data_IF_967979768004
#
_entry.id   IF_967979768004
#
_cell.length_a   1.000
_cell.length_b   1.000
_cell.length_c   1.000
_cell.angle_alpha   90.00
_cell.angle_beta   90.00
_cell.angle_gamma   90.00
#
_symmetry.space_group_name_H-M   'P 1'
#
loop_
_entity.id
_entity.type
_entity.pdbx_description
1 polymer ?
#
# COMPACT_ATOMS: atom_id res chain seq x y z
N UNK A 1 -22.41 0.40 34.15
CA UNK A 1 -21.29 0.17 33.20
C UNK A 1 -22.49 -0.75 31.79
N UNK A 2 -22.86 0.19 31.05
CA UNK A 2 -24.00 -1.10 30.13
C UNK A 2 -22.96 -1.54 29.15
N UNK A 3 -22.77 -2.57 28.85
CA UNK A 3 -21.43 -4.04 28.34
C UNK A 3 -22.20 -3.76 26.58
N UNK A 4 -22.78 -2.68 25.97
CA UNK A 4 -23.59 -2.60 24.65
C UNK A 4 -22.68 -1.55 23.86
N UNK A 5 -21.25 -0.51 24.14
CA UNK A 5 -20.89 -0.16 23.59
C UNK A 5 -21.63 1.10 23.02
N UNK A 6 -22.44 1.84 23.89
CA UNK A 6 -23.09 2.95 24.30
C UNK A 6 -22.74 4.03 24.65
N UNK A 7 -22.06 5.25 24.41
CA UNK A 7 -21.61 6.41 25.31
C UNK A 7 -22.65 6.50 26.44
N UNK A 8 -22.02 6.85 27.51
CA UNK A 8 -22.88 7.85 29.00
C UNK A 8 -23.74 8.68 27.92
N UNK A 9 -25.27 8.57 28.95
CA UNK A 9 -26.46 9.09 28.18
C UNK A 9 -26.30 10.92 28.58
N UNK A 10 -24.98 11.22 29.28
CA UNK A 10 -24.92 12.43 29.18
C UNK A 10 -23.80 13.22 28.39
N UNK A 11 -23.33 12.11 27.10
CA UNK A 11 -22.39 12.65 26.48
C UNK A 11 -23.27 12.39 24.73
N UNK A 12 -24.54 12.40 25.03
CA UNK A 12 -25.11 12.00 23.86
C UNK A 12 -25.57 13.63 23.66
N UNK A 13 -25.54 13.64 22.01
CA UNK A 13 -25.44 14.75 21.37
C UNK A 13 -26.77 15.13 21.06
N UNK A 14 -27.76 15.55 21.88
CA UNK A 14 -29.39 15.70 21.41
C UNK A 14 -29.52 16.60 20.67
N UNK A 15 -28.51 17.55 20.42
CA UNK A 15 -28.77 18.38 19.23
C UNK A 15 -28.64 17.41 18.24
N UNK A 16 -27.56 17.12 18.12
CA UNK A 16 -27.36 15.79 16.59
C UNK A 16 -28.48 14.91 16.00
N UNK A 17 -28.58 14.55 17.05
CA UNK A 17 -30.01 13.21 17.10
C UNK A 17 -31.14 14.28 16.41
N UNK A 18 -31.35 15.39 17.37
CA UNK A 18 -32.97 16.29 16.55
C UNK A 18 -32.56 16.57 15.01
N UNK A 19 -31.63 17.07 14.85
CA UNK A 19 -30.98 17.42 13.33
C UNK A 19 -31.03 15.46 12.73
N UNK A 20 -30.52 14.86 12.87
CA UNK A 20 -30.99 13.93 12.27
C UNK A 20 -32.14 12.96 12.17
N UNK A 21 -32.92 13.46 12.84
CA UNK A 21 -34.72 12.82 12.94
C UNK A 21 -35.04 14.12 11.90
N UNK A 22 -35.09 15.53 11.81
CA UNK A 22 -35.34 16.66 11.13
C UNK A 22 -35.19 16.43 9.62
N UNK A 23 -33.32 16.42 9.62
CA UNK A 23 -32.62 17.02 8.25
C UNK A 23 -32.67 14.97 7.14
N UNK A 24 -32.69 14.19 7.61
CA UNK A 24 -32.33 12.86 6.54
C UNK A 24 -32.83 12.13 6.76
N UNK A 25 -34.08 11.92 5.73
CA UNK A 25 -34.42 10.58 4.96
C UNK A 25 -33.21 9.86 4.98
N UNK A 26 -33.49 8.66 4.94
CA UNK A 26 -32.62 7.63 4.63
C UNK A 26 -32.65 7.67 3.35
N UNK A 27 -31.13 8.17 2.76
CA UNK A 27 -30.61 7.87 1.16
C UNK A 27 -30.21 6.64 1.16
N UNK A 28 -30.85 6.06 0.07
CA UNK A 28 -30.61 4.71 -1.05
C UNK A 28 -29.19 5.21 -1.14
N UNK A 29 -28.17 4.19 -1.60
CA UNK A 29 -26.96 4.42 -1.67
C UNK A 29 -27.26 3.76 -3.86
N UNK A 30 -27.01 4.32 -4.75
CA UNK A 30 -26.89 3.97 -6.53
C UNK A 30 -25.75 4.11 -6.73
N UNK A 31 -25.17 3.77 -7.56
CA UNK A 31 -24.42 3.89 -8.84
C UNK A 31 -25.02 4.50 -10.00
N UNK A 32 -24.00 5.87 -10.43
CA UNK A 32 -24.07 6.65 -11.20
C UNK A 32 -23.64 5.89 -12.65
N UNK A 33 -24.70 5.43 -13.73
CA UNK A 33 -24.21 4.37 -14.40
C UNK A 33 -23.94 4.70 -16.06
N UNK A 34 -24.29 6.03 -16.61
CA UNK A 34 -24.50 6.72 -17.72
C UNK A 34 -24.82 8.12 -17.60
N UNK A 35 -24.46 9.23 -17.93
CA UNK A 35 -25.09 10.60 -17.76
C UNK A 35 -25.80 10.94 -18.86
N UNK A 36 -26.90 11.31 -19.16
CA UNK A 36 -28.14 11.61 -20.43
C UNK A 36 -27.76 13.45 -20.12
N UNK A 37 -27.44 13.32 -22.06
CA UNK A 37 -27.65 15.13 -21.81
C UNK A 37 -26.75 15.88 -21.02
N UNK A 38 -25.14 16.09 -20.94
CA UNK A 38 -24.46 16.33 -20.30
C UNK A 38 -24.65 18.20 -21.17
N UNK A 39 -24.80 18.91 -20.15
CA UNK A 39 -24.78 20.44 -20.29
C UNK A 39 -25.99 20.93 -20.54
N UNK A 40 -27.38 20.31 -20.50
CA UNK A 40 -28.47 21.29 -20.40
C UNK A 40 -29.08 21.29 -19.12
N UNK A 41 -29.73 22.43 -18.34
CA UNK A 41 -30.58 22.51 -17.50
C UNK A 41 -31.00 21.16 -16.57
N UNK A 42 -31.68 20.39 -17.73
CA UNK A 42 -32.54 19.20 -17.69
C UNK A 42 -31.27 17.72 -17.49
N UNK A 43 -30.15 17.86 -17.16
CA UNK A 43 -29.18 16.49 -17.58
C UNK A 43 -29.75 15.37 -16.42
N UNK A 44 -29.88 14.02 -16.98
CA UNK A 44 -30.31 12.95 -16.39
C UNK A 44 -29.59 12.03 -16.30
N UNK A 45 -29.64 11.40 -15.33
CA UNK A 45 -28.36 10.49 -14.83
C UNK A 45 -29.44 9.26 -14.63
N UNK A 46 -28.86 8.16 -15.71
CA UNK A 46 -28.55 6.76 -15.22
C UNK A 46 -28.56 5.99 -13.68
N UNK A 47 -29.33 5.77 -12.96
CA UNK A 47 -28.76 5.61 -11.86
C UNK A 47 -28.78 3.34 -11.48
N UNK A 48 -27.94 3.21 -11.10
CA UNK A 48 -28.23 1.68 -10.87
C UNK A 48 -28.14 1.06 -9.09
N UNK A 49 -29.58 0.80 -9.04
CA UNK A 49 -29.89 0.46 -6.75
C UNK A 49 -29.36 -1.02 -7.14
N UNK A 50 -28.23 -1.04 -6.28
CA UNK A 50 -28.07 -2.56 -6.30
C UNK A 50 -29.77 -3.43 -5.12
N UNK A 51 -30.20 -4.25 -5.83
CA UNK A 51 -31.25 -4.95 -5.19
C UNK A 51 -32.87 -4.70 -5.93
N UNK A 52 -32.13 -3.22 -6.84
CA UNK A 52 -34.08 -3.50 -8.03
C UNK A 52 -33.87 -3.05 -9.15
N UNK A 53 -33.86 -2.36 -9.26
CA UNK A 53 -33.46 -1.54 -10.86
C UNK A 53 -32.69 -0.59 -11.61
N UNK A 54 -32.48 -0.34 -12.48
CA UNK A 54 -32.45 0.87 -13.11
C UNK A 54 -32.85 2.26 -13.42
N UNK A 55 -32.79 3.00 -12.75
CA UNK A 55 -33.66 4.60 -12.89
C UNK A 55 -33.30 5.58 -13.81
N UNK A 56 -33.83 6.43 -13.99
CA UNK A 56 -33.35 7.87 -15.18
C UNK A 56 -33.70 8.76 -13.89
N UNK A 57 -33.23 8.98 -13.66
CA UNK A 57 -33.10 10.45 -12.12
C UNK A 57 -32.78 11.95 -12.83
N UNK A 58 -33.56 12.75 -12.12
CA UNK A 58 -32.98 14.26 -11.82
C UNK A 58 -31.99 14.61 -10.82
N UNK A 59 -31.05 15.53 -11.09
CA UNK A 59 -30.44 16.08 -9.87
C UNK A 59 -31.29 16.46 -8.81
N UNK A 60 -31.05 16.83 -7.80
CA UNK A 60 -31.21 17.08 -6.29
C UNK A 60 -31.60 19.13 -6.42
N UNK A 61 -31.57 19.45 -5.20
CA UNK A 61 -31.08 21.23 -5.30
C UNK A 61 -29.87 21.41 -4.87
N UNK A 62 -29.10 20.47 -4.26
CA UNK A 62 -27.92 20.36 -3.35
C UNK A 62 -26.61 20.14 -4.28
N UNK A 63 -26.94 19.31 -5.22
CA UNK A 63 -25.30 19.12 -6.53
C UNK A 63 -25.34 19.38 -7.55
N UNK A 64 -24.58 20.31 -8.27
CA UNK A 64 -24.30 20.92 -9.61
C UNK A 64 -24.27 19.56 -10.30
N UNK A 65 -24.01 19.81 -11.52
CA UNK A 65 -24.14 18.61 -12.78
C UNK A 65 -22.38 18.40 -12.76
N UNK A 66 -21.34 19.09 -12.53
CA UNK A 66 -20.35 18.90 -12.71
C UNK A 66 -19.61 18.51 -11.64
N UNK A 67 -20.13 17.93 -10.27
CA UNK A 67 -19.99 17.52 -9.46
C UNK A 67 -20.02 15.41 -9.43
N UNK A 68 -21.29 14.98 -10.38
CA UNK A 68 -21.34 13.70 -10.62
C UNK A 68 -20.79 13.37 -11.97
N UNK A 69 -19.87 12.60 -11.60
CA UNK A 69 -19.27 11.60 -12.71
C UNK A 69 -19.66 10.40 -13.10
N UNK A 70 -19.53 9.77 -14.23
CA UNK A 70 -19.74 8.55 -14.67
C UNK A 70 -19.36 7.22 -13.49
N UNK A 71 -20.22 6.28 -13.33
CA UNK A 71 -19.48 5.00 -11.77
C UNK A 71 -19.76 5.74 -10.88
N UNK A 72 -19.65 7.30 -10.13
CA UNK A 72 -19.67 7.26 -9.18
C UNK A 72 -20.76 7.01 -8.07
N UNK A 73 -20.65 6.62 -6.91
CA UNK A 73 -21.70 6.65 -5.61
C UNK A 73 -22.72 7.49 -5.53
N UNK A 74 -23.95 7.78 -5.40
CA UNK A 74 -24.27 9.06 -4.78
C UNK A 74 -25.83 8.14 -4.39
N UNK A 75 -25.95 9.06 -3.17
CA UNK A 75 -27.22 9.02 -2.16
C UNK A 75 -28.56 9.49 -2.58
N UNK A 76 -29.53 8.52 -3.04
CA UNK A 76 -30.94 9.00 -3.93
C UNK A 76 -31.72 9.05 -2.94
N UNK A 77 -32.61 10.00 -3.19
CA UNK A 77 -34.04 9.69 -2.15
C UNK A 77 -34.79 8.86 -2.19
N UNK A 78 -34.95 7.77 -1.27
CA UNK A 78 -36.50 6.73 -1.89
C UNK A 78 -37.58 7.03 -2.25
N UNK A 79 -38.02 8.67 -2.26
CA UNK A 79 -39.49 8.74 -3.00
C UNK A 79 -39.42 9.19 -4.14
N UNK A 80 -38.26 10.60 -4.15
CA UNK A 80 -38.82 11.02 -5.47
C UNK A 80 -37.47 10.83 -6.54
N UNK A 81 -36.48 9.71 -6.09
CA UNK A 81 -35.31 9.06 -6.50
C UNK A 81 -34.67 10.32 -7.36
N UNK A 82 -34.35 11.28 -6.85
CA UNK A 82 -33.55 12.11 -7.43
C UNK A 82 -32.01 12.06 -6.23
N UNK A 83 -31.07 12.63 -6.91
CA UNK A 83 -29.54 12.58 -6.69
C UNK A 83 -29.70 14.20 -5.45
N UNK A 84 -28.85 13.22 -4.13
CA UNK A 84 -29.34 14.51 -3.03
C UNK A 84 -27.64 14.87 -2.98
N UNK A 85 -26.56 13.91 -2.80
CA UNK A 85 -25.58 13.79 -1.91
C UNK A 85 -24.24 13.35 -3.15
N UNK A 86 -23.36 13.29 -3.68
CA UNK A 86 -22.31 12.34 -4.16
C UNK A 86 -21.72 11.90 -2.91
N UNK A 87 -21.43 10.39 -2.88
CA UNK A 87 -21.16 9.57 -2.47
C UNK A 87 -19.60 9.43 -2.57
N UNK A 88 -18.61 9.15 -1.63
CA UNK A 88 -17.41 8.61 -2.02
C UNK A 88 -17.38 7.22 -2.48
N UNK A 89 -16.18 6.68 -3.66
CA UNK A 89 -16.40 5.48 -4.34
C UNK A 89 -16.35 4.36 -3.59
N UNK A 90 -16.67 3.43 -3.92
CA UNK A 90 -16.47 1.83 -3.01
C UNK A 90 -15.21 1.49 -2.62
N UNK A 91 -14.18 1.73 -1.61
CA UNK A 91 -13.53 1.24 -1.33
C UNK A 91 -13.48 0.03 -0.45
N UNK A 92 -13.52 -0.88 -1.37
CA UNK A 92 -13.59 -2.46 -0.19
C UNK A 92 -12.80 -2.19 1.04
N UNK A 93 -13.41 -2.63 2.00
CA UNK A 93 -12.75 -2.59 3.41
C UNK A 93 -11.51 -3.23 3.36
N UNK A 94 -11.55 -4.57 3.15
CA UNK A 94 -9.93 -5.17 2.72
C UNK A 94 -9.44 -4.92 2.63
N UNK A 95 -9.40 -3.66 1.32
CA UNK A 95 -7.99 -2.65 1.13
C UNK A 95 -7.91 -2.20 1.71
N UNK A 96 -8.73 -1.38 2.52
CA UNK A 96 -8.59 -0.43 3.73
C UNK A 96 -7.87 -0.55 4.84
N UNK A 97 -8.32 -2.09 4.95
CA UNK A 97 -7.54 -3.11 6.56
C UNK A 97 -5.63 -3.04 6.15
N UNK A 98 -5.81 -3.60 4.52
CA UNK A 98 -3.98 -3.16 4.21
C UNK A 98 -3.78 -2.32 4.30
N UNK A 99 -4.52 -0.41 4.41
CA UNK A 99 -3.81 0.82 4.64
C UNK A 99 -2.92 0.14 6.03
N UNK A 100 -1.67 0.13 6.25
CA UNK A 100 -1.29 0.96 7.65
C UNK A 100 -1.14 2.05 7.96
N UNK A 101 -2.10 2.79 8.50
CA UNK A 101 -2.41 3.58 9.12
C UNK A 101 -1.27 4.26 10.25
N UNK A 102 -0.99 3.20 10.86
CA UNK A 102 0.12 4.07 11.99
C UNK A 102 1.59 3.12 11.20
N UNK A 103 2.42 4.85 11.43
CA UNK A 103 4.21 4.79 10.88
C UNK A 103 4.64 3.57 11.93
N UNK A 104 5.35 2.72 11.25
CA UNK A 104 6.11 1.96 11.93
C UNK A 104 7.11 2.53 12.50
N UNK A 105 7.81 2.54 13.72
CA UNK A 105 8.41 2.84 14.67
C UNK A 105 9.96 2.43 14.37
N UNK A 106 10.13 1.73 13.54
CA UNK A 106 11.55 1.65 13.09
C UNK A 106 12.38 2.96 12.82
N UNK A 107 13.64 2.81 13.30
CA UNK A 107 14.72 4.72 12.77
C UNK A 107 15.23 3.32 11.81
N UNK A 108 16.14 4.05 10.96
CA UNK A 108 17.71 4.30 10.30
C UNK A 108 18.18 3.46 11.12
N UNK A 109 18.42 4.22 12.34
CA UNK A 109 19.96 3.40 13.24
C UNK A 109 19.55 2.63 13.41
N UNK A 110 17.98 1.31 13.62
CA UNK A 110 18.18 -0.03 13.66
C UNK A 110 18.10 -0.45 12.45
N UNK A 111 18.34 -0.13 11.29
CA UNK A 111 19.24 -1.16 9.98
C UNK A 111 20.66 -0.69 9.96
N UNK A 112 21.25 -1.73 10.74
CA UNK A 112 22.88 -1.90 10.57
C UNK A 112 23.07 -3.38 9.30
N UNK A 113 24.75 -2.44 8.91
CA UNK A 113 25.46 -2.88 7.77
C UNK A 113 25.09 -2.63 6.56
N UNK A 114 23.98 -2.23 6.35
CA UNK A 114 22.92 -2.29 4.93
C UNK A 114 23.14 -0.71 4.33
N UNK A 115 24.63 -0.13 4.45
CA UNK A 115 24.60 1.37 4.26
C UNK A 115 24.41 1.99 2.57
N UNK A 116 24.75 1.39 1.89
CA UNK A 116 25.01 1.24 0.24
C UNK A 116 23.66 0.89 -0.20
N UNK A 117 23.06 -0.02 0.55
CA UNK A 117 21.05 -0.51 -0.04
C UNK A 117 20.65 0.66 0.61
N UNK A 118 20.58 1.33 1.75
CA UNK A 118 19.58 2.27 2.69
C UNK A 118 20.04 3.81 1.38
N UNK A 119 21.41 3.89 0.71
CA UNK A 119 21.83 4.92 0.34
C UNK A 119 20.92 5.02 -1.14
N UNK A 120 21.01 3.97 -1.59
CA UNK A 120 19.94 4.11 -3.16
C UNK A 120 18.35 3.50 -2.58
N UNK A 121 18.12 3.37 -1.94
CA UNK A 121 16.79 2.72 -0.94
C UNK A 121 16.24 4.72 -0.79
N UNK A 122 17.23 5.34 -0.20
CA UNK A 122 16.59 7.28 0.27
C UNK A 122 17.29 7.92 -0.75
N UNK A 123 17.76 8.14 -2.07
CA UNK A 123 17.68 8.23 -3.47
C UNK A 123 16.44 8.44 -4.00
N UNK A 124 15.82 6.76 -3.91
CA UNK A 124 14.80 6.98 -4.86
C UNK A 124 13.37 7.15 -4.43
N UNK A 125 13.66 6.86 -2.97
CA UNK A 125 12.23 7.32 -2.04
C UNK A 125 12.22 8.60 -1.57
N UNK A 126 12.89 9.03 -0.36
CA UNK A 126 13.14 10.24 0.03
C UNK A 126 13.55 11.34 -0.86
N UNK A 127 14.54 11.63 -1.25
CA UNK A 127 14.47 12.47 -2.47
C UNK A 127 13.48 13.21 -3.20
N UNK A 128 12.76 12.48 -4.25
CA UNK A 128 11.75 12.80 -4.42
C UNK A 128 10.67 13.34 -4.33
N UNK A 129 10.47 12.55 -2.68
CA UNK A 129 9.23 13.08 -2.12
C UNK A 129 9.71 14.06 -1.35
N UNK A 130 10.95 14.67 -0.78
CA UNK A 130 11.05 15.63 0.02
C UNK A 130 11.79 16.96 -0.75
N UNK A 131 12.35 16.87 -2.15
CA UNK A 131 13.02 17.58 -3.07
C UNK A 131 12.16 17.36 -4.54
N UNK A 132 11.10 17.83 -4.87
CA UNK A 132 10.80 17.32 -6.24
C UNK A 132 11.56 18.20 -7.16
N UNK A 133 11.62 19.94 -6.85
CA UNK A 133 12.76 20.57 -7.62
C UNK A 133 13.94 20.36 -7.96
N UNK A 134 14.60 19.42 -7.68
CA UNK A 134 15.57 18.86 -7.97
C UNK A 134 15.56 18.21 -9.45
N UNK A 135 14.29 17.30 -9.63
CA UNK A 135 14.11 16.26 -10.55
C UNK A 135 13.50 17.30 -11.47
N UNK A 136 12.33 18.35 -11.31
CA UNK A 136 12.23 19.21 -12.52
C UNK A 136 13.00 20.02 -13.21
N UNK A 137 13.98 20.72 -12.39
CA UNK A 137 15.03 21.34 -12.60
C UNK A 137 15.99 20.91 -13.58
N UNK A 138 16.27 19.66 -13.60
CA UNK A 138 17.63 18.91 -13.95
C UNK A 138 16.73 18.42 -15.58
N UNK A 139 15.17 18.20 -15.20
CA UNK A 139 14.02 17.88 -16.91
C UNK A 139 14.25 16.25 -16.36
N UNK A 140 14.65 15.53 -15.31
CA UNK A 140 14.12 13.93 -15.52
C UNK A 140 13.31 13.59 -14.68
N UNK A 141 12.79 12.46 -15.15
CA UNK A 141 11.28 11.71 -14.41
C UNK A 141 12.05 10.70 -13.27
N UNK A 142 11.63 10.95 -11.43
CA UNK A 142 12.17 9.95 -10.65
C UNK A 142 11.29 8.50 -11.06
N UNK A 143 12.50 8.04 -10.41
CA UNK A 143 12.33 6.20 -11.07
C UNK A 143 10.78 5.82 -9.59
N UNK A 144 10.36 5.22 -10.20
CA UNK A 144 8.68 4.99 -9.80
C UNK A 144 9.15 3.58 -8.99
N UNK A 145 9.75 2.89 -9.52
CA UNK A 145 10.30 1.39 -8.89
C UNK A 145 11.85 1.07 -7.99
N UNK A 146 11.18 0.36 -6.66
CA UNK A 146 12.28 -0.35 -6.27
C UNK A 146 12.25 -1.77 -6.01
N UNK A 147 13.36 -2.48 -6.70
CA UNK A 147 13.50 -4.48 -6.31
C UNK A 147 14.51 -4.41 -4.99
N UNK A 148 13.98 -4.57 -3.78
CA UNK A 148 14.75 -5.37 -3.13
C UNK A 148 14.86 -6.76 -3.15
N UNK A 149 15.73 -7.19 -3.24
CA UNK A 149 16.16 -8.60 -3.18
C UNK A 149 17.54 -9.16 -2.46
N UNK A 150 17.33 -10.34 -1.82
CA UNK A 150 19.03 -11.19 -1.02
C UNK A 150 18.43 -12.14 -0.54
N UNK A 151 19.13 -12.73 0.36
CA UNK A 151 18.48 -14.23 1.49
C UNK A 151 17.89 -13.46 2.49
N UNK A 152 16.71 -14.11 3.03
CA UNK A 152 16.10 -14.11 3.81
C UNK A 152 17.23 -13.51 5.24
N UNK A 153 16.47 -12.48 6.07
CA UNK A 153 16.58 -12.54 7.21
C UNK A 153 18.12 -11.01 6.82
N UNK A 154 17.91 -10.24 5.87
CA UNK A 154 18.91 -9.32 5.52
C UNK A 154 18.37 -8.34 6.26
N UNK A 155 17.28 -8.00 6.46
CA UNK A 155 16.64 -6.59 6.72
C UNK A 155 15.66 -5.98 5.52
N UNK A 156 15.16 -6.60 4.35
CA UNK A 156 14.60 -6.09 3.35
C UNK A 156 12.93 -5.51 4.30
N UNK A 157 12.70 -6.21 5.02
CA UNK A 157 11.10 -5.59 5.30
C UNK A 157 11.77 -4.63 6.29
N UNK A 158 12.81 -4.74 7.31
CA UNK A 158 13.14 -3.54 7.92
C UNK A 158 13.26 -2.06 7.29
N UNK A 159 14.12 -2.14 6.24
CA UNK A 159 14.21 -1.22 5.64
C UNK A 159 13.46 -0.73 4.57
N UNK A 160 12.23 -0.94 4.73
CA UNK A 160 10.66 -0.75 3.66
C UNK A 160 10.28 -0.15 5.01
N UNK A 161 9.91 -0.20 5.95
CA UNK A 161 9.69 0.40 7.26
C UNK A 161 10.48 1.43 7.78
N UNK A 162 11.80 1.68 7.78
CA UNK A 162 12.45 2.61 8.43
C UNK A 162 12.04 3.60 7.40
N UNK A 163 12.29 3.33 5.78
CA UNK A 163 11.87 4.17 4.97
C UNK A 163 10.35 4.92 5.06
N UNK A 164 9.58 3.95 5.44
CA UNK A 164 8.35 4.75 5.84
C UNK A 164 7.98 5.53 6.61
N UNK A 165 8.65 5.49 7.93
CA UNK A 165 8.63 6.14 9.03
C UNK A 165 9.48 7.60 9.35
N UNK A 166 9.91 7.97 7.83
CA UNK A 166 11.14 8.78 7.51
C UNK A 166 9.88 9.68 6.62
N UNK A 167 9.75 9.33 5.76
CA UNK A 167 8.88 10.04 4.58
C UNK A 167 7.52 10.77 5.23
N UNK A 168 6.95 10.47 6.24
CA UNK A 168 5.72 11.14 6.24
C UNK A 168 4.32 10.44 5.27
N UNK A 169 4.84 9.72 4.43
CA UNK A 169 3.70 9.52 3.33
C UNK A 169 2.91 8.19 3.66
N UNK A 170 1.96 8.14 2.79
CA UNK A 170 0.76 6.96 3.18
C UNK A 170 1.70 5.55 2.82
N UNK A 171 2.03 4.64 3.80
CA UNK A 171 2.56 3.53 3.79
C UNK A 171 1.05 2.34 3.76
N UNK A 172 0.99 1.86 2.29
CA UNK A 172 0.20 0.89 2.07
C UNK A 172 1.48 -0.76 2.13
N UNK A 173 1.14 -1.73 3.43
CA UNK A 173 1.76 -2.71 2.69
C UNK A 173 0.85 -3.54 2.69
N UNK A 174 1.38 -4.56 1.41
CA UNK A 174 0.61 -5.73 0.79
C UNK A 174 1.73 -6.90 1.11
N UNK A 175 0.74 -8.12 1.45
CA UNK A 175 1.77 -9.15 1.60
C UNK A 175 1.42 -10.39 0.15
N UNK A 176 2.52 -10.33 -0.44
CA UNK A 176 2.39 -11.09 -1.76
C UNK A 176 1.03 -12.54 -1.66
N UNK A 177 0.93 -13.03 -0.24
CA UNK A 177 -0.11 -14.05 -0.03
C UNK A 177 -1.48 -13.45 0.28
N UNK A 178 -1.16 -12.45 0.51
CA UNK A 178 -2.74 -12.13 0.42
C UNK A 178 -3.47 -11.56 -0.62
N UNK A 179 -2.88 -11.82 -1.62
CA UNK A 179 -3.57 -11.38 -2.87
C UNK A 179 -3.80 -12.49 -3.38
N UNK A 180 -3.56 -13.64 -3.06
CA UNK A 180 -3.83 -14.90 -3.59
C UNK A 180 -5.36 -14.85 -2.82
N UNK A 181 -6.74 -15.16 -3.87
CA UNK A 181 -8.06 -15.34 -3.31
C UNK A 181 -8.69 -16.92 -3.80
N UNK A 182 -9.78 -17.00 -3.21
CA UNK A 182 -10.48 -18.44 -3.33
C UNK A 182 -11.04 -18.31 -5.20
N UNK A 183 -12.01 -16.69 -5.26
CA UNK A 183 -12.27 -15.99 -6.03
C UNK A 183 -11.53 -16.08 -7.70
N UNK A 184 -11.87 -16.49 -8.18
CA UNK A 184 -11.11 -16.09 -9.83
C UNK A 184 -11.63 -14.65 -10.16
N UNK A 185 -10.12 -14.05 -10.11
CA UNK A 185 -10.49 -12.25 -10.60
C UNK A 185 -10.54 -11.66 -8.71
N UNK A 186 -10.64 -11.85 -8.21
CA UNK A 186 -10.87 -11.44 -7.06
C UNK A 186 -9.40 -10.97 -6.28
N UNK A 187 -8.40 -11.43 -6.42
CA UNK A 187 -7.14 -10.80 -6.43
C UNK A 187 -6.55 -9.72 -7.67
N UNK A 188 -7.36 -9.78 -8.88
CA UNK A 188 -6.78 -9.02 -9.72
C UNK A 188 -7.68 -7.61 -9.30
N UNK A 189 -8.87 -7.64 -8.88
CA UNK A 189 -10.19 -6.54 -8.50
C UNK A 189 -9.06 -5.83 -7.22
N UNK A 190 -8.64 -6.69 -6.27
CA UNK A 190 -8.36 -6.05 -4.98
C UNK A 190 -6.53 -4.74 -5.20
N UNK A 191 -6.12 -5.65 -6.61
CA UNK A 191 -5.13 -5.01 -6.90
C UNK A 191 -5.41 -3.34 -7.31
N UNK A 192 -6.31 -3.09 -8.59
CA UNK A 192 -6.96 -2.19 -9.47
C UNK A 192 -7.40 -0.92 -8.07
N UNK A 193 -8.31 -1.45 -7.09
CA UNK A 193 -8.45 -0.93 -6.00
C UNK A 193 -7.82 -0.04 -4.90
N UNK A 194 -6.59 -0.90 -4.75
CA UNK A 194 -5.33 -0.70 -4.00
C UNK A 194 -4.81 0.64 -4.95
N UNK A 195 -4.38 0.48 -6.16
CA UNK A 195 -4.10 1.84 -6.72
C UNK A 195 -4.50 2.66 -7.13
N UNK A 196 -6.06 2.05 -6.98
CA UNK A 196 -7.11 3.69 -7.03
C UNK A 196 -7.34 3.84 -5.45
N UNK A 197 -6.93 3.82 -4.62
CA UNK A 197 -6.89 4.16 -2.90
C UNK A 197 -5.11 4.80 -3.52
N UNK A 198 -4.13 4.30 -4.00
CA UNK A 198 -3.15 4.70 -3.61
C UNK A 198 -3.31 6.29 -4.54
N UNK A 199 -3.83 6.23 -5.72
CA UNK A 199 -4.44 7.74 -6.70
C UNK A 199 -5.00 8.47 -5.98
N UNK A 200 -5.71 8.27 -4.77
CA UNK A 200 -6.65 9.25 -4.21
C UNK A 200 -5.57 10.04 -3.57
N UNK A 201 -4.35 9.49 -2.92
CA UNK A 201 -3.40 9.92 -1.96
C UNK A 201 -2.53 10.88 -2.48
N UNK A 202 -2.19 12.19 -1.92
CA UNK A 202 -1.10 13.14 -2.64
C UNK A 202 0.59 12.66 -3.10
N UNK A 203 0.82 11.47 -1.64
CA UNK A 203 2.03 11.05 -1.51
C UNK A 203 1.93 9.23 -1.07
N UNK A 204 2.22 8.61 -1.63
CA UNK A 204 2.00 6.88 -1.41
C UNK A 204 3.36 6.36 -1.49
N UNK A 205 3.56 5.50 -0.88
CA UNK A 205 4.48 3.90 -0.87
C UNK A 205 3.61 3.17 -0.60
N UNK A 206 3.42 1.75 -1.69
CA UNK A 206 3.00 0.61 -1.94
C UNK A 206 3.98 -0.43 -1.53
N UNK A 207 4.01 -1.23 -0.64
CA UNK A 207 5.23 -1.51 -0.25
C UNK A 207 4.51 -3.46 -0.64
N UNK A 208 5.17 -4.09 -1.59
CA UNK A 208 4.57 -5.31 -1.61
C UNK A 208 5.85 -6.55 -1.21
N UNK A 209 5.42 -7.27 0.00
CA UNK A 209 6.38 -8.24 0.55
C UNK A 209 6.06 -10.03 -0.07
N UNK A 210 6.91 -10.57 0.11
CA UNK A 210 6.93 -11.76 -0.62
C UNK A 210 6.34 -11.60 -2.21
N UNK A 211 6.72 -10.68 -2.93
CA UNK A 211 6.21 -11.20 -4.23
C UNK A 211 6.42 -12.02 -4.77
N UNK A 212 7.44 -13.43 -4.40
CA UNK A 212 7.67 -14.09 -5.05
C UNK A 212 6.53 -15.47 -4.85
N UNK A 213 5.94 -14.97 -4.12
CA UNK A 213 4.33 -15.81 -3.70
C UNK A 213 3.08 -15.72 -5.18
N UNK A 214 3.12 -14.29 -6.03
CA UNK A 214 2.39 -14.13 -6.82
C UNK A 214 3.66 -14.17 -8.41
N UNK A 215 4.81 -13.62 -8.21
CA UNK A 215 5.79 -12.85 -8.97
C UNK A 215 5.49 -14.61 -9.98
N UNK A 216 5.32 -15.84 -9.53
CA UNK A 216 6.03 -16.99 -10.66
C UNK A 216 6.33 -17.00 -11.98
N UNK A 217 7.25 -16.85 -12.79
CA UNK A 217 7.35 -17.51 -13.78
C UNK A 217 6.76 -18.65 -14.24
N UNK A 218 6.40 -18.35 -15.59
CA UNK A 218 5.36 -19.47 -16.48
C UNK A 218 6.44 -20.66 -16.42
N UNK A 219 6.01 -21.66 -15.63
CA UNK A 219 6.29 -22.68 -15.71
C UNK A 219 5.31 -23.86 -16.65
N UNK A 220 5.91 -23.85 -17.51
CA UNK A 220 5.12 -25.09 -18.50
C UNK A 220 4.51 -26.63 -18.48
N UNK A 221 4.07 -26.30 -17.00
CA UNK A 221 3.39 -27.55 -16.09
C UNK A 221 1.59 -27.45 -16.72
N UNK A 222 1.43 -28.33 -17.26
CA UNK A 222 -0.14 -27.62 -17.85
C UNK A 222 -1.21 -28.51 -16.97
N UNK A 223 -0.75 -28.47 -15.42
CA UNK A 223 -1.77 -29.08 -14.66
C UNK A 223 -2.10 -27.83 -13.65
N UNK A 224 -3.13 -26.32 -13.27
CA UNK A 224 -3.81 -26.15 -12.11
C UNK A 224 -4.09 -24.90 -12.63
N UNK A 225 -5.56 -24.32 -12.96
CA UNK A 225 -6.32 -23.44 -13.28
C UNK A 225 -6.13 -22.44 -12.02
N UNK A 226 -5.31 -22.52 -10.99
CA UNK A 226 -4.99 -22.25 -9.54
C UNK A 226 -3.84 -21.04 -9.94
N UNK A 227 -2.47 -21.35 -10.69
CA UNK A 227 -1.67 -20.51 -11.85
C UNK A 227 -1.96 -19.27 -12.07
N UNK A 228 -2.96 -19.76 -13.59
CA UNK A 228 -3.32 -18.75 -14.10
C UNK A 228 -4.15 -17.45 -13.15
N UNK A 229 -4.59 -17.73 -11.83
CA UNK A 229 -4.90 -16.86 -11.34
C UNK A 229 -4.31 -15.93 -10.72
N UNK A 230 -3.10 -16.48 -10.00
CA UNK A 230 -2.09 -15.54 -9.15
C UNK A 230 -1.35 -14.67 -10.97
N UNK A 231 -1.33 -15.33 -12.23
CA UNK A 231 -0.69 -14.65 -13.35
C UNK A 231 -1.55 -13.66 -13.02
N UNK A 232 -2.81 -13.44 -13.45
CA UNK A 232 -3.67 -12.81 -13.76
C UNK A 232 -3.95 -11.50 -12.57
N UNK A 233 -3.39 -11.82 -11.20
CA UNK A 233 -3.18 -10.78 -10.32
C UNK A 233 -2.00 -9.97 -10.89
N UNK A 234 -0.57 -11.00 -10.84
CA UNK A 234 0.88 -9.91 -11.00
C UNK A 234 0.29 -9.59 -12.47
N UNK A 235 -0.34 -10.18 -13.91
CA UNK A 235 -0.33 -8.94 -15.11
C UNK A 235 -1.26 -7.48 -14.84
N UNK A 236 -2.16 -7.71 -13.71
CA UNK A 236 -2.76 -5.95 -13.21
C UNK A 236 -1.55 -5.91 -12.43
N UNK A 237 -1.12 -6.14 -12.01
CA UNK A 237 -0.18 -5.13 -11.02
C UNK A 237 0.90 -4.21 -12.21
N UNK A 238 1.26 -5.59 -12.84
CA UNK A 238 2.03 -5.11 -14.31
C UNK A 238 1.40 -4.09 -15.26
N UNK A 239 0.03 -4.06 -15.23
CA UNK A 239 -0.73 -3.04 -16.18
C UNK A 239 -1.30 -1.78 -15.25
N UNK A 240 -1.12 -1.93 -14.29
CA UNK A 240 -1.18 -0.40 -12.88
C UNK A 240 0.24 -0.04 -13.15
N UNK A 241 1.10 -0.99 -13.37
CA UNK A 241 2.92 -0.18 -12.97
C UNK A 241 2.63 0.54 -14.11
N UNK A 242 2.48 -0.01 -15.74
CA UNK A 242 2.71 0.96 -16.79
C UNK A 242 1.69 1.99 -16.89
N UNK A 243 0.50 2.05 -16.67
CA UNK A 243 -0.73 2.52 -16.67
C UNK A 243 -0.22 4.20 -15.80
N UNK A 244 1.11 4.11 -14.83
CA UNK A 244 1.39 5.49 -14.65
C UNK A 244 1.35 6.66 -15.51
N UNK A 245 0.52 7.59 -15.18
CA UNK A 245 0.75 8.71 -15.51
C UNK A 245 2.31 9.38 -14.96
N UNK A 246 3.49 9.62 -15.71
CA UNK A 246 4.82 9.89 -15.08
C UNK A 246 5.22 11.11 -14.35
N UNK A 247 3.71 12.01 -13.99
CA UNK A 247 3.75 12.54 -12.84
C UNK A 247 2.87 12.12 -11.62
N UNK A 248 2.90 10.73 -11.37
CA UNK A 248 2.25 10.38 -10.04
C UNK A 248 3.54 9.85 -9.09
N UNK A 249 2.98 10.58 -7.67
CA UNK A 249 3.72 10.39 -6.44
C UNK A 249 3.52 8.77 -6.00
N UNK A 250 3.30 7.78 -6.65
CA UNK A 250 3.29 6.81 -5.96
C UNK A 250 4.33 6.01 -6.07
N UNK A 251 5.14 5.50 -5.11
CA UNK A 251 6.45 4.93 -4.82
C UNK A 251 6.10 3.29 -4.73
N UNK A 252 6.35 2.59 -5.71
CA UNK A 252 6.19 1.03 -5.59
C UNK A 252 7.93 0.52 -5.11
N UNK A 253 7.64 -0.19 -4.32
CA UNK A 253 8.89 -1.16 -3.38
C UNK A 253 8.60 -2.79 -3.08
N UNK A 254 9.21 -3.58 -4.22
CA UNK A 254 8.79 -5.04 -4.26
C UNK A 254 10.03 -5.41 -3.36
N UNK A 255 10.03 -6.62 -2.20
CA UNK A 255 11.04 -7.40 -1.68
C UNK A 255 10.43 -8.63 -2.42
N UNK A 256 11.53 -9.58 -2.94
CA UNK A 256 11.63 -10.85 -3.41
C UNK A 256 12.65 -11.27 -2.48
N UNK A 257 12.78 -12.46 -2.06
CA UNK A 257 13.88 -13.48 -1.70
C UNK A 257 14.63 -14.18 -2.72
N UNK A 258 13.74 -14.29 -3.79
CA UNK A 258 14.39 -15.21 -4.79
C UNK A 258 13.66 -15.03 -6.40
N UNK A 259 15.00 -13.25 -6.83
CA UNK A 259 14.73 -12.92 -7.88
C UNK A 259 14.35 -13.41 -9.52
N UNK A 260 15.32 -14.60 -9.14
CA UNK A 260 15.01 -16.00 -10.42
C UNK A 260 13.65 -16.33 -10.42
N UNK A 261 13.05 -16.20 -9.71
CA UNK A 261 11.30 -16.99 -10.08
C UNK A 261 10.38 -15.63 -10.35
N UNK A 262 10.77 -14.21 -10.55
CA UNK A 262 9.79 -13.29 -10.44
C UNK A 262 10.27 -13.20 -12.33
N UNK A 263 8.73 -13.06 -12.78
CA UNK A 263 8.86 -12.75 -14.14
C UNK A 263 9.58 -11.66 -15.09
N UNK A 264 9.95 -11.78 -16.10
CA UNK A 264 11.00 -10.74 -16.75
C UNK A 264 10.22 -9.80 -16.97
N UNK A 265 9.10 -9.92 -17.28
CA UNK A 265 7.98 -8.71 -17.47
C UNK A 265 8.43 -7.76 -16.42
N UNK A 266 8.11 -8.13 -15.50
CA UNK A 266 8.39 -7.29 -13.76
C UNK A 266 10.09 -6.24 -13.62
N UNK A 267 11.07 -7.49 -14.42
CA UNK A 267 12.17 -7.11 -13.96
C UNK A 267 12.68 -5.64 -15.65
N UNK A 268 11.67 -5.46 -16.24
CA UNK A 268 11.48 -4.33 -17.56
C UNK A 268 11.87 -3.24 -16.47
N UNK A 269 13.24 -2.59 -17.28
CA UNK A 269 12.95 -0.74 -17.32
C UNK A 269 11.68 -0.33 -17.26
N UNK A 270 11.55 1.24 -16.40
CA UNK A 270 10.01 1.51 -16.58
C UNK A 270 8.91 1.36 -15.88
N UNK A 271 9.45 0.21 -15.05
CA UNK A 271 8.57 -0.55 -13.99
C UNK A 271 8.84 -0.47 -12.89
N UNK A 272 10.21 -1.66 -12.45
CA UNK A 272 11.35 -1.55 -11.68
C UNK A 272 12.46 -1.48 -11.92
N UNK A 273 12.78 0.30 -11.85
CA UNK A 273 14.20 0.67 -12.61
C UNK A 273 15.52 1.12 -11.80
N UNK A 274 15.18 0.42 -9.94
CA UNK A 274 16.00 0.09 -9.09
C UNK A 274 16.20 -0.94 -8.47
N UNK A 275 17.27 -1.57 -8.87
CA UNK A 275 17.51 -2.96 -8.23
C UNK A 275 18.33 -2.97 -6.84
N UNK A 276 18.43 -2.92 -6.01
CA UNK A 276 19.02 -3.00 -4.32
C UNK A 276 18.92 -4.27 -3.83
N UNK A 277 20.12 -5.04 -4.26
CA UNK A 277 21.07 -5.66 -3.66
C UNK A 277 20.64 -6.17 -1.96
N UNK A 278 20.47 -6.94 -0.96
CA UNK A 278 21.00 -6.83 0.21
C UNK A 278 21.41 -8.36 0.09
N UNK A 279 23.26 -7.31 0.48
CA UNK A 279 23.87 -8.87 0.78
C UNK A 279 24.19 -8.95 2.07
N UNK A 280 24.53 -10.13 2.50
CA UNK A 280 25.60 -10.40 3.64
C UNK A 280 26.25 -9.43 4.34
N UNK A 281 26.10 -9.11 5.72
CA UNK A 281 27.01 -7.52 6.14
C UNK A 281 28.34 -8.43 6.65
N UNK A 282 29.40 -7.01 5.80
CA UNK A 282 30.79 -7.37 6.03
C UNK A 282 31.01 -7.17 7.64
N UNK A 283 31.86 -7.56 8.26
CA UNK A 283 32.71 -7.03 9.82
C UNK A 283 31.91 -5.73 10.00
N UNK A 284 32.59 -5.20 9.60
CA UNK A 284 31.85 -3.55 9.78
C UNK A 284 29.87 -3.52 10.28
N UNK A 285 29.68 -4.04 9.07
CA UNK A 285 27.84 -4.27 9.47
C UNK A 285 27.69 -5.17 10.48
N UNK A 286 28.20 -6.29 10.38
CA UNK A 286 28.31 -6.82 11.89
C UNK A 286 28.35 -6.56 13.18
N UNK A 287 29.71 -5.89 13.65
CA UNK A 287 29.71 -5.06 14.37
C UNK A 287 28.20 -3.80 14.88
N UNK A 288 28.18 -3.37 13.94
CA UNK A 288 27.17 -2.53 13.53
C UNK A 288 25.68 -3.13 14.70
N UNK A 289 25.14 -4.62 14.14
CA UNK A 289 24.33 -4.80 14.17
C UNK A 289 24.00 -5.37 15.80
N UNK A 290 25.42 -5.96 15.76
CA UNK A 290 25.54 -6.64 17.51
C UNK A 290 25.07 -5.24 18.41
N UNK A 291 25.97 -3.89 18.29
CA UNK A 291 26.07 -3.03 18.95
C UNK A 291 24.07 -2.41 19.12
N UNK A 292 23.63 -2.62 17.79
CA UNK A 292 21.99 -2.04 18.06
C UNK A 292 21.33 -3.06 18.85
N UNK A 293 21.43 -4.49 19.07
CA UNK A 293 20.68 -5.06 19.84
C UNK A 293 20.92 -5.37 21.04
N UNK A 294 22.23 -4.91 21.17
CA UNK A 294 23.13 -4.95 22.49
C UNK A 294 22.96 -3.34 23.07
N UNK A 295 22.30 -2.15 22.92
CA UNK A 295 22.07 -1.54 23.34
C UNK A 295 20.93 -1.33 24.31
N UNK A 296 19.90 -2.22 23.75
CA UNK A 296 18.76 -2.55 24.81
C UNK A 296 19.13 -3.39 25.96
N UNK A 297 20.31 -4.27 25.96
CA UNK A 297 20.42 -5.17 27.03
C UNK A 297 21.33 -4.52 27.65
N UNK A 298 21.58 -5.27 29.50
CA UNK A 298 22.79 -4.92 30.50
C UNK A 298 24.06 -5.48 29.77
N UNK A 299 24.84 -5.36 29.45
CA UNK A 299 25.74 -5.84 28.48
C UNK A 299 26.89 -4.78 29.42
N UNK A 300 28.26 -6.07 30.12
CA UNK A 300 29.33 -5.30 30.52
C UNK A 300 30.19 -4.10 29.48
N UNK A 301 30.55 -3.50 29.99
CA UNK A 301 31.24 -2.28 29.56
C UNK A 301 32.55 -3.05 28.73
N UNK A 302 33.25 -4.10 28.97
CA UNK A 302 34.58 -4.80 28.34
C UNK A 302 34.15 -5.49 27.37
N UNK A 303 32.53 -5.89 26.79
CA UNK A 303 32.57 -6.70 25.92
C UNK A 303 33.16 -5.94 24.60
N UNK A 304 33.79 -6.93 23.66
CA UNK A 304 34.50 -6.35 22.49
C UNK A 304 33.56 -6.96 21.13
N UNK A 305 32.42 -6.51 20.72
CA UNK A 305 31.84 -6.89 19.89
C UNK A 305 32.37 -7.01 18.86
N UNK A 306 33.30 -6.62 18.03
CA UNK A 306 34.28 -6.78 17.04
C UNK A 306 34.84 -8.31 16.97
N UNK A 307 35.20 -9.15 18.40
CA UNK A 307 35.51 -10.24 18.06
C UNK A 307 34.79 -11.39 18.00
N UNK A 308 33.68 -10.99 18.69
CA UNK A 308 32.46 -12.08 18.30
C UNK A 308 31.56 -11.91 16.65
N UNK A 309 31.74 -10.28 15.92
CA UNK A 309 31.98 -10.06 14.75
C UNK A 309 32.32 -11.23 13.67
N UNK A 310 34.04 -11.99 14.15
CA UNK A 310 34.91 -12.20 13.41
C UNK A 310 34.56 -13.98 13.44
N UNK A 311 34.17 -14.10 15.08
CA UNK A 311 33.61 -15.89 15.04
C UNK A 311 32.66 -16.17 14.07
N UNK A 312 31.13 -14.67 13.79
CA UNK A 312 30.36 -15.30 12.72
C UNK A 312 30.65 -15.04 11.32
N UNK A 313 31.32 -15.57 10.36
CA UNK A 313 31.08 -15.50 8.66
C UNK A 313 30.07 -15.54 8.57
N UNK A 314 29.52 -15.40 7.64
CA UNK A 314 28.01 -15.58 6.45
C UNK A 314 27.19 -15.69 7.36
N UNK A 315 26.83 -14.51 8.54
CA UNK A 315 25.59 -14.79 9.10
C UNK A 315 25.00 -13.88 9.22
N UNK A 316 23.42 -13.67 8.51
CA UNK A 316 22.51 -12.72 8.66
C UNK A 316 22.27 -11.81 10.09
N UNK A 317 21.91 -10.55 9.28
CA UNK A 317 21.27 -9.76 10.87
C UNK A 317 20.20 -10.40 11.79
N UNK A 318 19.28 -11.27 11.28
CA UNK A 318 18.29 -12.01 11.91
C UNK A 318 19.17 -13.14 12.64
N UNK A 319 20.04 -13.54 12.26
CA UNK A 319 21.11 -15.25 12.97
C UNK A 319 21.98 -13.90 14.21
N UNK A 320 22.46 -12.34 14.12
CA UNK A 320 23.03 -11.79 15.12
C UNK A 320 21.94 -11.60 16.26
N UNK A 321 20.81 -10.97 15.96
CA UNK A 321 19.63 -10.56 17.03
C UNK A 321 19.52 -12.32 17.63
N UNK A 322 19.31 -13.17 16.91
CA UNK A 322 19.21 -14.71 17.75
C UNK A 322 20.28 -14.68 18.51
N UNK A 323 21.60 -14.40 18.54
CA UNK A 323 22.88 -15.03 19.51
C UNK A 323 22.59 -14.07 20.19
N UNK A 324 22.29 -12.64 19.86
CA UNK A 324 22.05 -11.37 20.91
C UNK A 324 21.10 -12.37 22.02
N UNK A 325 19.92 -12.55 21.68
CA UNK A 325 19.10 -13.05 22.33
C UNK A 325 19.20 -14.20 23.16
N UNK A 326 19.95 -15.15 22.75
CA UNK A 326 20.25 -16.83 23.23
C UNK A 326 21.68 -16.10 24.95
N UNK A 327 22.47 -14.89 24.22
CA UNK A 327 22.72 -14.52 25.28
C UNK A 327 22.26 -13.90 26.53
N UNK A 328 21.05 -13.86 26.38
CA UNK A 328 20.53 -13.52 27.31
C UNK A 328 19.38 -14.09 28.24
N UNK A 329 19.10 -15.66 27.72
CA UNK A 329 18.57 -16.55 27.87
C UNK A 329 19.54 -17.07 29.23
#
# INVERSE_FOLDING_TARGET
>A
ESDTGLSLPSQWDLVSDKQMMQEEQPLQVARCSKIINAGEEDAKYMINVKQIAKFVVGLGEKVAPTDIEEGMRVGVDRTKYAIQIPLPPKIDPTVSLMTVEDKPDVTYDEVGGAKDALEKLREVVELPLLHPERFVNLGIDPPKGVLLYGPPGTGKTLSARAVANRTDACFIRVIGSELVQKYVGEGARMVRELFTMARSKKACIVFFDEVDAIGGARSSSEEGGTDNEVQRTMLQIVTELDGFDPRGNIKVLMATNRPDTLDPALMRPGRLDRKVEFNLPELEGRTQILKIHAKSMNCDRNIRFELIARLCPNTTGAELRSVCTEAGM
#
